data_IF_132957541401
#
_entry.id   IF_132957541401
#
_cell.length_a   1.000
_cell.length_b   1.000
_cell.length_c   1.000
_cell.angle_alpha   90.00
_cell.angle_beta   90.00
_cell.angle_gamma   90.00
#
_symmetry.space_group_name_H-M   'P 1'
#
loop_
_entity.id
_entity.type
_entity.pdbx_description
1 polymer ?
#
# COMPACT_ATOMS: atom_id res chain seq x y z
N UNK A 1 4.95 8.91 -10.01
CA UNK A 1 5.71 9.32 -9.98
C UNK A 1 5.03 9.72 -8.00
N UNK A 2 6.70 9.99 -7.85
CA UNK A 2 6.64 10.20 -6.31
C UNK A 2 6.45 11.60 -6.38
N UNK A 3 5.82 12.22 -4.36
CA UNK A 3 5.51 13.16 -4.40
C UNK A 3 6.95 13.80 -3.52
N UNK A 4 7.58 13.02 -2.99
CA UNK A 4 8.67 13.37 -2.11
C UNK A 4 10.26 12.66 -3.27
N UNK A 5 11.08 13.32 -3.42
CA UNK A 5 12.22 13.14 -4.21
C UNK A 5 13.70 13.46 -3.47
N UNK A 6 14.88 12.91 -4.02
CA UNK A 6 15.93 13.54 -3.05
C UNK A 6 16.11 15.00 -3.12
N UNK A 7 16.57 15.12 -1.76
CA UNK A 7 16.65 16.83 -1.66
C UNK A 7 18.05 17.11 -1.84
N UNK A 8 18.16 18.12 -2.11
CA UNK A 8 19.40 19.07 -2.94
C UNK A 8 19.45 20.58 -2.50
N UNK A 9 20.63 20.77 -2.27
CA UNK A 9 21.86 20.19 -1.64
C UNK A 9 21.51 19.42 -0.38
N UNK A 10 22.28 18.32 0.15
CA UNK A 10 22.15 17.13 1.26
C UNK A 10 22.83 17.39 1.82
N UNK A 11 23.05 17.28 2.94
CA UNK A 11 23.98 16.88 4.30
C UNK A 11 23.79 16.22 5.07
N UNK A 12 23.41 15.10 5.80
CA UNK A 12 22.98 14.27 6.40
C UNK A 12 23.46 14.54 7.60
N UNK A 13 24.34 15.25 8.28
CA UNK A 13 25.45 15.28 9.56
C UNK A 13 24.64 16.61 9.57
N UNK A 14 24.73 17.45 9.22
CA UNK A 14 23.67 18.81 9.36
C UNK A 14 22.00 18.99 9.78
N UNK A 15 21.00 17.58 8.75
CA UNK A 15 20.12 17.05 9.16
C UNK A 15 20.10 16.54 10.44
N UNK A 16 21.26 15.64 11.37
CA UNK A 16 20.80 14.75 12.45
C UNK A 16 21.18 15.81 13.31
N UNK A 17 22.10 16.94 13.36
CA UNK A 17 22.76 17.87 14.14
C UNK A 17 21.09 18.73 14.70
N UNK A 18 20.19 19.04 13.71
CA UNK A 18 19.20 19.81 13.90
C UNK A 18 17.92 18.67 14.25
N UNK A 19 18.24 17.81 14.03
CA UNK A 19 17.06 16.79 14.74
C UNK A 19 16.96 16.44 16.06
N UNK A 20 18.76 16.34 16.37
CA UNK A 20 19.53 16.66 18.04
C UNK A 20 18.99 17.42 18.69
N UNK A 21 19.18 18.99 17.70
CA UNK A 21 18.46 19.68 18.58
C UNK A 21 16.70 20.05 18.75
N UNK A 22 16.08 19.61 18.02
CA UNK A 22 14.87 19.51 17.79
C UNK A 22 14.29 18.83 19.26
N UNK A 23 14.98 17.71 19.38
CA UNK A 23 14.73 17.06 20.45
C UNK A 23 15.81 17.25 21.40
N UNK A 24 15.88 18.40 22.10
CA UNK A 24 17.31 18.68 23.24
C UNK A 24 16.18 19.74 24.05
N UNK A 25 16.33 18.96 25.68
CA UNK A 25 15.85 19.73 26.54
C UNK A 25 14.47 20.13 26.87
N UNK A 26 13.66 20.40 27.20
CA UNK A 26 12.45 20.66 27.84
C UNK A 26 11.23 20.57 26.71
N UNK A 27 10.45 19.85 26.34
CA UNK A 27 9.85 19.77 24.88
C UNK A 27 10.35 19.63 24.14
N UNK A 28 9.65 19.55 22.91
CA UNK A 28 9.68 18.87 21.19
C UNK A 28 9.87 20.33 20.34
N UNK A 29 10.53 19.78 19.32
CA UNK A 29 10.28 21.24 18.15
C UNK A 29 9.97 20.44 16.92
N UNK A 30 8.33 19.83 17.11
CA UNK A 30 7.74 19.24 15.57
C UNK A 30 7.95 19.60 14.63
N UNK A 31 8.24 20.89 14.31
CA UNK A 31 8.14 21.67 13.14
C UNK A 31 9.56 21.29 12.25
N UNK A 32 10.38 21.53 12.93
CA UNK A 32 11.78 21.19 12.73
C UNK A 32 11.85 19.87 11.65
N UNK A 33 11.23 18.66 12.60
CA UNK A 33 11.42 17.36 12.78
C UNK A 33 10.55 17.27 11.32
N UNK A 34 9.44 17.73 11.05
CA UNK A 34 8.48 17.19 10.06
C UNK A 34 8.61 17.65 8.89
N UNK A 35 9.42 19.17 9.14
CA UNK A 35 10.12 19.67 7.94
C UNK A 35 11.18 18.98 7.24
N UNK A 36 12.23 18.56 7.90
CA UNK A 36 13.19 17.19 7.77
C UNK A 36 12.98 16.36 7.00
N UNK A 37 12.13 15.58 7.76
CA UNK A 37 11.80 14.34 7.15
C UNK A 37 10.45 13.92 6.57
N UNK A 38 9.93 15.02 5.89
CA UNK A 38 9.11 15.10 4.61
C UNK A 38 9.54 15.47 3.81
N UNK A 39 10.90 16.20 3.45
CA UNK A 39 11.12 16.92 2.28
C UNK A 39 12.56 16.17 2.04
N UNK A 40 13.01 14.45 2.71
CA UNK A 40 13.95 14.10 2.61
C UNK A 40 13.46 12.63 2.03
N UNK A 41 13.86 12.08 0.92
CA UNK A 41 13.21 10.93 0.62
C UNK A 41 14.14 10.20 1.13
N UNK A 42 13.81 8.34 1.29
CA UNK A 42 13.78 7.53 2.19
C UNK A 42 15.35 6.91 2.58
N UNK A 43 15.88 7.12 1.22
CA UNK A 43 17.31 7.00 1.40
C UNK A 43 18.28 7.79 2.01
N UNK A 44 17.95 9.01 2.10
CA UNK A 44 18.78 10.05 2.79
C UNK A 44 18.17 10.30 4.35
N UNK A 45 17.07 9.67 4.66
CA UNK A 45 16.56 9.47 5.84
C UNK A 45 17.51 8.38 6.56
N UNK A 46 17.60 7.62 5.43
CA UNK A 46 19.00 6.28 6.57
C UNK A 46 20.27 7.09 6.41
N UNK A 47 20.75 7.93 5.10
CA UNK A 47 22.10 8.29 5.57
C UNK A 47 21.98 9.27 6.94
N UNK A 48 20.39 9.88 7.42
CA UNK A 48 20.85 10.99 8.68
C UNK A 48 20.65 10.09 9.87
N UNK A 49 19.90 9.14 9.57
CA UNK A 49 19.80 8.08 10.82
C UNK A 49 21.42 7.56 10.99
N UNK A 50 22.04 7.27 10.04
CA UNK A 50 23.36 6.62 10.21
C UNK A 50 24.35 7.73 10.59
N UNK A 51 24.19 9.23 10.61
CA UNK A 51 25.08 10.25 10.79
C UNK A 51 24.59 10.07 12.30
N UNK A 52 23.53 10.59 12.83
CA UNK A 52 22.85 10.86 13.90
C UNK A 52 23.30 9.73 15.13
N UNK A 53 23.64 8.58 14.41
CA UNK A 53 24.20 7.50 15.51
C UNK A 53 25.32 7.43 15.29
N UNK A 54 26.25 7.41 14.57
CA UNK A 54 27.68 7.81 14.49
C UNK A 54 28.24 9.65 15.61
N UNK A 55 27.21 10.78 14.88
CA UNK A 55 28.00 11.94 16.08
C UNK A 55 27.22 11.60 17.31
N UNK A 56 26.32 11.43 17.51
CA UNK A 56 25.51 10.90 18.96
C UNK A 56 25.60 9.77 19.90
N UNK A 57 26.26 9.06 19.71
CA UNK A 57 25.74 7.51 19.95
C UNK A 57 24.39 6.86 19.81
N UNK A 58 23.09 7.66 19.29
CA UNK A 58 21.30 7.24 20.12
C UNK A 58 21.02 6.98 18.70
N UNK A 59 20.09 5.98 18.68
CA UNK A 59 19.28 5.56 18.19
C UNK A 59 18.05 6.84 17.46
N UNK A 60 17.93 7.24 16.35
CA UNK A 60 17.48 8.09 15.88
C UNK A 60 15.84 8.18 16.21
N UNK A 61 15.39 6.97 15.52
CA UNK A 61 14.15 6.27 15.79
C UNK A 61 13.85 6.06 17.50
N UNK A 62 14.71 5.49 17.81
CA UNK A 62 14.36 5.39 19.35
C UNK A 62 14.23 6.92 20.19
N UNK A 63 15.26 7.91 19.47
CA UNK A 63 14.66 9.24 20.31
C UNK A 63 13.45 9.74 19.59
N UNK A 64 12.92 9.79 18.18
CA UNK A 64 11.68 9.96 17.92
C UNK A 64 10.53 9.86 18.55
N UNK A 65 10.40 8.08 18.89
CA UNK A 65 9.24 7.61 19.89
C UNK A 65 9.41 8.07 21.45
N UNK A 66 10.57 8.26 21.82
CA UNK A 66 10.27 8.96 22.80
C UNK A 66 10.24 10.34 23.38
N UNK A 67 10.29 11.03 22.26
CA UNK A 67 10.14 12.58 21.70
C UNK A 67 8.57 12.93 21.69
N UNK A 68 8.33 12.23 20.55
CA UNK A 68 6.78 12.42 19.97
C UNK A 68 5.59 11.55 20.55
N UNK A 69 4.58 11.78 20.01
CA UNK A 69 3.42 10.63 20.66
C UNK A 69 2.13 10.68 19.59
N UNK A 70 1.72 9.60 19.74
CA UNK A 70 0.18 9.70 18.97
C UNK A 70 0.76 9.17 16.97
N UNK A 71 -0.37 9.60 16.39
CA UNK A 71 -0.72 10.03 15.03
C UNK A 71 0.69 10.24 14.58
N UNK A 72 1.37 11.43 14.83
CA UNK A 72 2.32 11.99 14.61
C UNK A 72 3.89 11.46 14.57
N UNK A 73 4.07 10.75 15.96
CA UNK A 73 4.96 9.54 16.42
C UNK A 73 5.02 8.53 15.26
N UNK A 74 3.49 8.22 15.14
CA UNK A 74 3.75 6.94 13.61
C UNK A 74 3.59 7.30 12.38
N UNK A 75 3.45 8.47 11.80
CA UNK A 75 3.63 9.09 10.90
C UNK A 75 5.23 9.33 10.88
N UNK A 76 6.21 9.67 11.60
CA UNK A 76 7.38 9.96 11.57
C UNK A 76 8.22 9.02 11.75
N UNK A 77 8.06 7.69 12.52
CA UNK A 77 8.64 6.64 12.79
C UNK A 77 8.49 5.75 11.50
N UNK A 78 7.41 5.93 11.00
CA UNK A 78 6.97 5.10 9.72
C UNK A 78 7.89 5.72 8.71
N UNK A 79 8.58 6.80 8.47
CA UNK A 79 9.17 7.58 7.65
C UNK A 79 9.97 7.23 7.48
N UNK A 80 10.51 6.67 8.74
CA UNK A 80 12.11 6.54 8.81
C UNK A 80 12.10 4.89 8.53
N UNK A 81 11.52 3.82 8.03
CA UNK A 81 12.01 2.62 8.49
C UNK A 81 12.27 3.19 6.25
N UNK A 82 13.51 1.68 6.41
CA UNK A 82 13.88 1.32 5.42
C UNK A 82 12.32 0.97 4.09
N UNK A 83 12.65 1.68 3.17
CA UNK A 83 11.13 0.98 2.07
C UNK A 83 11.02 -0.53 1.61
N UNK A 84 12.59 -0.65 1.33
CA UNK A 84 12.62 -2.71 1.43
C UNK A 84 11.85 -2.93 2.69
N UNK A 85 11.65 -2.92 3.61
CA UNK A 85 11.33 -3.44 4.83
C UNK A 85 9.68 -2.94 5.63
N UNK A 86 9.53 -2.02 4.58
CA UNK A 86 8.00 -1.19 5.02
C UNK A 86 6.51 -1.94 5.11
N UNK A 87 7.00 -2.98 3.89
CA UNK A 87 6.24 -3.75 3.15
C UNK A 87 5.99 -5.02 4.35
N UNK A 88 7.26 -5.74 4.93
CA UNK A 88 7.78 -6.60 5.35
C UNK A 88 7.02 -6.57 6.96
N UNK A 89 7.57 -5.36 7.41
CA UNK A 89 6.95 -4.92 8.46
C UNK A 89 5.53 -4.57 8.99
N UNK A 90 4.90 -4.42 7.67
CA UNK A 90 3.11 -4.03 7.80
C UNK A 90 2.68 -5.48 7.65
N UNK A 91 2.81 -6.49 6.87
CA UNK A 91 2.26 -8.03 7.05
C UNK A 91 2.68 -8.84 8.22
N UNK A 92 3.96 -8.21 8.97
CA UNK A 92 4.26 -8.77 10.19
C UNK A 92 2.74 -8.49 11.34
N UNK A 93 2.96 -7.03 11.26
CA UNK A 93 1.78 -6.13 12.09
C UNK A 93 0.47 -7.00 11.87
N UNK A 94 0.24 -7.21 11.02
CA UNK A 94 -0.92 -7.37 10.17
C UNK A 94 -1.33 -9.00 10.36
N UNK A 95 -0.62 -9.58 10.61
CA UNK A 95 -0.39 -11.28 10.99
C UNK A 95 -0.23 -11.24 12.93
N UNK A 96 -0.03 -10.60 13.62
CA UNK A 96 0.27 -10.55 14.63
C UNK A 96 -0.62 -10.43 15.77
N UNK A 97 -0.74 -11.49 16.49
CA UNK A 97 -1.71 -11.87 17.64
C UNK A 97 -2.95 -12.28 17.68
N UNK A 98 -4.13 -12.34 18.82
CA UNK A 98 -5.65 -12.21 18.33
C UNK A 98 -5.97 -11.56 17.15
N UNK A 99 -6.14 -11.70 16.38
CA UNK A 99 -6.83 -11.01 15.25
C UNK A 99 -5.57 -11.13 14.10
N UNK A 100 -6.22 -11.20 12.98
CA UNK A 100 -5.52 -10.79 11.32
C UNK A 100 -6.17 -9.67 11.14
N UNK A 101 -5.36 -8.67 9.92
CA UNK A 101 -5.83 -7.41 9.54
C UNK A 101 -5.60 -7.56 8.06
N UNK A 102 -7.00 -8.29 7.50
CA UNK A 102 -7.05 -8.79 6.56
C UNK A 102 -7.10 -7.58 5.10
N UNK A 103 -7.32 -6.66 5.39
CA UNK A 103 -6.78 -5.39 4.63
C UNK A 103 -6.02 -4.62 4.45
N UNK A 104 -4.78 -5.30 5.43
CA UNK A 104 -3.02 -4.78 5.01
C UNK A 104 -2.89 -5.99 4.31
N UNK A 105 -2.98 -7.55 4.78
CA UNK A 105 -2.67 -8.40 3.32
C UNK A 105 -3.26 -8.21 2.59
N UNK A 106 -4.82 -7.63 2.06
CA UNK A 106 -5.22 -7.44 0.74
C UNK A 106 -4.43 -6.23 0.10
N UNK A 107 -4.57 -5.72 0.45
CA UNK A 107 -3.89 -4.10 0.10
C UNK A 107 -2.11 -4.23 -0.52
N UNK A 108 -1.39 -4.79 0.28
CA UNK A 108 -0.27 -5.35 0.22
C UNK A 108 -0.32 -6.26 -1.25
N UNK A 109 -0.53 -8.01 -1.41
CA UNK A 109 -0.54 -8.52 -2.10
C UNK A 109 -1.14 -8.13 -3.26
N UNK A 110 -2.13 -7.49 -3.19
CA UNK A 110 -2.67 -7.59 -4.45
C UNK A 110 -1.78 -6.31 -5.41
N UNK A 111 -1.48 -5.20 -4.61
CA UNK A 111 -1.03 -4.16 -5.69
C UNK A 111 1.02 -4.39 -5.94
N UNK A 112 1.27 -5.14 -5.48
CA UNK A 112 3.04 -5.51 -5.48
C UNK A 112 3.37 -6.41 -6.36
N UNK A 113 3.66 -5.84 -7.23
CA UNK A 113 4.55 -6.38 -8.70
C UNK A 113 5.22 -7.95 -8.21
N UNK A 114 5.21 -9.05 -9.09
CA UNK A 114 6.15 -10.01 -8.39
C UNK A 114 7.51 -9.88 -8.28
N UNK A 115 7.94 -9.33 -8.62
CA UNK A 115 9.60 -8.48 -8.05
C UNK A 115 9.15 -7.97 -6.81
N UNK A 116 8.59 -6.87 -6.63
CA UNK A 116 8.45 -6.56 -5.13
C UNK A 116 8.01 -7.37 -4.12
N UNK A 117 6.89 -8.89 -4.59
CA UNK A 117 6.66 -9.96 -3.94
C UNK A 117 7.48 -10.55 -3.11
N UNK A 118 8.67 -11.10 -4.14
CA UNK A 118 10.01 -12.20 -4.09
C UNK A 118 10.67 -10.95 -2.96
N UNK A 119 10.97 -10.05 -2.82
CA UNK A 119 11.54 -8.98 -2.29
C UNK A 119 10.95 -8.88 -0.92
N UNK A 120 9.43 -8.96 -0.32
CA UNK A 120 9.10 -8.45 0.69
C UNK A 120 9.46 -10.63 1.41
N UNK A 121 9.22 -11.23 0.13
CA UNK A 121 9.46 -12.73 1.46
C UNK A 121 11.08 -12.79 1.54
N UNK A 122 11.73 -12.64 0.86
CA UNK A 122 13.12 -12.43 1.08
C UNK A 122 13.53 -11.71 2.58
N UNK A 123 13.05 -10.43 2.89
CA UNK A 123 13.37 -9.30 3.64
C UNK A 123 12.58 -9.89 5.43
N UNK A 124 11.51 -10.40 4.79
CA UNK A 124 10.62 -10.73 5.84
C UNK A 124 11.04 -12.30 6.57
N UNK A 125 11.52 -13.38 5.84
CA UNK A 125 12.51 -13.81 6.21
C UNK A 125 13.91 -13.34 7.54
N UNK A 126 14.28 -12.29 6.43
CA UNK A 126 15.89 -12.17 7.31
C UNK A 126 15.46 -11.17 8.40
N UNK A 127 14.68 -10.72 8.05
CA UNK A 127 14.09 -9.83 9.77
C UNK A 127 13.69 -10.41 10.47
N UNK A 128 12.92 -11.84 10.48
CA UNK A 128 12.05 -11.65 11.19
C UNK A 128 11.87 -13.78 11.69
N UNK A 129 13.44 -14.61 10.84
CA UNK A 129 13.48 -15.35 10.89
C UNK A 129 12.28 -16.62 10.80
N UNK A 130 11.32 -16.05 9.99
CA UNK A 130 10.17 -16.43 9.34
C UNK A 130 9.72 -17.00 8.01
N UNK A 131 8.44 -17.80 7.94
CA UNK A 131 8.20 -17.93 6.19
C UNK A 131 7.46 -17.05 6.48
N UNK A 132 6.98 -16.35 5.85
CA UNK A 132 6.01 -15.37 5.19
C UNK A 132 4.51 -15.91 5.07
N UNK A 133 4.83 -17.31 4.05
CA UNK A 133 3.66 -17.96 3.50
C UNK A 133 3.23 -18.89 4.67
N UNK A 134 3.55 -19.56 5.50
CA UNK A 134 3.51 -20.33 6.56
C UNK A 134 2.58 -19.30 7.31
N UNK A 135 3.22 -18.03 8.01
CA UNK A 135 2.49 -17.33 8.44
C UNK A 135 1.42 -16.90 8.49
N UNK A 136 1.28 -16.87 6.95
CA UNK A 136 0.11 -16.07 6.08
C UNK A 136 -0.78 -17.08 6.22
N UNK A 137 -0.51 -18.76 5.96
CA UNK A 137 -1.69 -19.78 5.87
C UNK A 137 -1.94 -20.69 7.39
N UNK A 138 -0.80 -20.19 8.84
CA UNK A 138 -1.29 -20.07 10.03
C UNK A 138 -2.66 -19.32 10.34
N UNK A 139 -2.47 -17.86 9.77
CA UNK A 139 -3.52 -17.14 10.25
C UNK A 139 -4.63 -16.60 9.51
N UNK A 140 -4.99 -17.22 8.28
CA UNK A 140 -6.02 -17.00 7.13
C UNK A 140 -6.42 -18.49 7.10
N UNK A 141 -7.70 -18.91 6.33
CA UNK A 141 -8.57 -19.72 5.83
C UNK A 141 -9.09 -19.99 4.46
N UNK A 142 -9.80 -21.11 4.04
CA UNK A 142 -10.67 -20.83 2.77
C UNK A 142 -9.60 -20.14 1.38
N UNK A 143 -10.87 -19.99 0.85
CA UNK A 143 -10.49 -19.16 -0.52
C UNK A 143 -9.60 -18.14 -0.64
N UNK A 144 -9.80 -17.03 0.63
CA UNK A 144 -9.58 -16.10 0.99
C UNK A 144 -7.37 -16.61 1.24
N UNK A 145 -7.33 -17.30 1.95
CA UNK A 145 -6.01 -18.12 1.68
C UNK A 145 -5.38 -18.22 0.98
N UNK A 146 -5.95 -19.24 0.05
CA UNK A 146 -5.72 -19.78 -1.34
C UNK A 146 -5.20 -18.40 -2.21
N UNK A 147 -6.16 -17.69 -2.46
CA UNK A 147 -5.89 -16.35 -3.56
C UNK A 147 -4.50 -15.40 -2.92
N UNK A 148 -4.31 -15.26 -1.04
CA UNK A 148 -3.18 -14.60 -1.11
C UNK A 148 -1.95 -15.33 -0.75
N UNK A 149 -2.06 -17.11 -1.06
CA UNK A 149 -0.85 -18.15 -1.63
C UNK A 149 -0.24 -17.64 -2.56
N UNK A 150 -1.30 -18.02 -3.75
CA UNK A 150 -1.32 -17.61 -5.42
C UNK A 150 -0.43 -16.44 -5.33
N UNK A 151 -1.35 -15.07 -5.24
CA UNK A 151 -0.21 -13.57 -4.91
C UNK A 151 1.17 -14.14 -4.48
N UNK A 152 1.48 -14.58 -3.78
CA UNK A 152 2.65 -14.66 -2.81
C UNK A 152 3.57 -15.53 -3.56
N UNK A 153 3.19 -16.14 -4.24
CA UNK A 153 4.16 -17.31 -5.55
C UNK A 153 4.89 -16.15 -6.15
N UNK A 154 4.41 -14.83 -6.97
CA UNK A 154 4.76 -14.00 -7.66
C UNK A 154 5.22 -14.89 -8.88
N UNK A 155 4.41 -15.38 -9.34
CA UNK A 155 4.36 -16.41 -10.70
C UNK A 155 3.30 -15.58 -11.52
N UNK A 156 3.03 -14.42 -11.21
CA UNK A 156 2.38 -14.27 -12.51
C UNK A 156 2.57 -14.25 -13.66
N UNK A 157 1.98 -14.41 -14.64
CA UNK A 157 2.59 -14.98 -16.28
C UNK A 157 3.10 -12.86 -16.70
N UNK A 158 4.29 -13.05 -17.42
CA UNK A 158 4.67 -11.95 -18.18
C UNK A 158 3.81 -11.07 -18.83
N UNK A 159 3.82 -9.81 -18.91
CA UNK A 159 2.77 -9.04 -20.28
C UNK A 159 3.88 -9.30 -21.17
N UNK A 160 2.75 -9.83 -22.37
CA UNK A 160 3.54 -9.98 -24.05
C UNK A 160 2.69 -9.54 -24.86
N UNK A 161 2.66 -10.39 -25.70
CA UNK A 161 2.04 -10.84 -26.96
C UNK A 161 0.40 -11.06 -26.11
N UNK A 162 -0.93 -10.47 -26.34
CA UNK A 162 -2.11 -10.96 -26.28
C UNK A 162 -2.70 -12.07 -27.45
N UNK A 163 -3.15 -12.99 -26.59
CA UNK A 163 -3.81 -14.13 -27.24
C UNK A 163 -5.06 -13.86 -27.27
N UNK A 164 -5.75 -13.19 -28.33
CA UNK A 164 -7.44 -12.64 -28.48
C UNK A 164 -8.30 -14.46 -28.16
N UNK A 165 -7.41 -15.32 -29.02
CA UNK A 165 -8.35 -16.75 -28.30
C UNK A 165 -8.80 -17.40 -27.00
N UNK A 166 -7.55 -17.18 -25.95
CA UNK A 166 -7.48 -17.41 -25.02
C UNK A 166 -8.01 -16.33 -24.17
N UNK A 167 -8.18 -15.31 -24.49
CA UNK A 167 -8.95 -13.77 -23.92
C UNK A 167 -10.54 -13.81 -24.09
N UNK A 168 -11.07 -14.40 -25.12
CA UNK A 168 -12.01 -15.07 -25.16
C UNK A 168 -12.57 -16.29 -23.77
N UNK A 169 -11.48 -17.50 -24.12
CA UNK A 169 -11.74 -18.35 -23.23
C UNK A 169 -12.15 -18.08 -21.79
N UNK A 170 -10.80 -17.53 -21.11
CA UNK A 170 -10.76 -17.12 -20.04
C UNK A 170 -12.10 -16.01 -19.14
N UNK A 171 -12.68 -14.84 -20.57
CA UNK A 171 -14.05 -14.50 -20.14
C UNK A 171 -14.87 -15.09 -20.23
N UNK A 172 -14.85 -15.72 -20.91
CA UNK A 172 -16.10 -17.38 -20.64
C UNK A 172 -16.22 -17.83 -19.54
N UNK A 173 -15.02 -18.54 -19.51
CA UNK A 173 -14.93 -19.11 -18.51
C UNK A 173 -15.20 -18.42 -16.86
N UNK A 174 -14.61 -17.31 -16.76
CA UNK A 174 -15.26 -16.41 -15.59
C UNK A 174 -16.90 -16.20 -15.87
N UNK A 175 -17.59 -15.82 -16.89
CA UNK A 175 -19.05 -15.93 -16.62
C UNK A 175 -19.66 -17.01 -16.89
N UNK A 176 -19.20 -19.03 -17.12
CA UNK A 176 -19.77 -19.71 -16.71
C UNK A 176 -19.27 -19.80 -15.18
N UNK A 177 -18.33 -19.68 -14.05
CA UNK A 177 -18.00 -19.24 -13.37
C UNK A 177 -18.63 -19.10 -12.10
N UNK A 178 -19.23 -17.25 -12.65
CA UNK A 178 -20.32 -16.70 -11.30
C UNK A 178 -21.65 -17.03 -12.15
N UNK A 179 -21.90 -16.10 -13.03
CA UNK A 179 -23.29 -15.91 -13.71
C UNK A 179 -24.53 -16.83 -13.81
N UNK A 180 -23.77 -17.89 -14.27
CA UNK A 180 -24.27 -19.24 -15.12
C UNK A 180 -24.48 -20.26 -14.25
N UNK A 181 -24.44 -19.85 -12.70
CA UNK A 181 -24.13 -20.95 -11.50
C UNK A 181 -25.39 -20.87 -10.43
N UNK A 182 -25.54 -21.40 -9.63
CA UNK A 182 -25.88 -21.01 -8.28
C UNK A 182 -24.74 -21.21 -7.49
N UNK A 183 -24.24 -20.13 -6.97
CA UNK A 183 -22.75 -20.18 -6.51
C UNK A 183 -21.69 -20.03 -7.23
N UNK A 184 -20.77 -20.01 -6.61
CA UNK A 184 -19.30 -19.58 -7.11
C UNK A 184 -18.46 -20.63 -7.93
N UNK A 185 -17.65 -20.46 -8.86
CA UNK A 185 -16.66 -21.24 -8.83
C UNK A 185 -14.92 -20.45 -8.51
N UNK A 186 -14.83 -20.58 -6.82
CA UNK A 186 -13.43 -19.59 -6.88
C UNK A 186 -12.17 -19.81 -7.49
N UNK A 187 -12.31 -21.41 -7.92
CA UNK A 187 -11.03 -21.84 -7.82
C UNK A 187 -10.66 -21.05 -9.38
N UNK A 188 -11.50 -20.72 -10.07
CA UNK A 188 -11.58 -20.54 -11.79
C UNK A 188 -11.45 -18.99 -11.75
N UNK A 189 -11.44 -18.45 -10.83
CA UNK A 189 -12.06 -16.72 -10.17
C UNK A 189 -9.96 -16.23 -9.92
N UNK A 190 -10.28 -17.54 -9.11
CA UNK A 190 -8.48 -17.58 -8.19
C UNK A 190 -7.46 -17.67 -9.09
N UNK A 191 -7.65 -18.76 -10.24
CA UNK A 191 -6.51 -19.34 -11.01
C UNK A 191 -6.34 -18.44 -12.18
N UNK A 192 -7.26 -18.13 -12.49
CA UNK A 192 -7.38 -16.59 -14.03
C UNK A 192 -6.97 -15.24 -13.67
N UNK A 193 -7.60 -15.09 -12.48
CA UNK A 193 -7.23 -13.40 -11.71
C UNK A 193 -5.71 -13.53 -11.32
N UNK A 194 -5.13 -14.43 -10.60
CA UNK A 194 -4.06 -14.61 -9.59
C UNK A 194 -2.88 -14.73 -10.72
N UNK A 195 -3.33 -15.53 -11.66
CA UNK A 195 -1.63 -16.32 -12.44
C UNK A 195 -1.38 -15.15 -14.01
N UNK A 196 -2.76 -14.94 -14.49
CA UNK A 196 -2.49 -14.17 -15.83
C UNK A 196 -1.90 -12.87 -15.74
N UNK A 197 -1.56 -12.51 -17.24
CA UNK A 197 -0.51 -11.67 -16.98
C UNK A 197 -1.61 -10.20 -16.87
N UNK A 198 -1.06 -8.93 -16.80
CA UNK A 198 -1.79 -7.64 -16.46
C UNK A 198 -2.25 -7.79 -17.94
N UNK A 199 -1.60 -7.21 -18.62
CA UNK A 199 -2.12 -6.81 -20.07
C UNK A 199 -3.27 -8.14 -20.48
N UNK A 200 -3.11 -9.32 -20.66
CA UNK A 200 -3.89 -9.97 -20.79
C UNK A 200 -5.29 -10.15 -20.02
N UNK A 201 -5.19 -9.55 -18.63
CA UNK A 201 -6.29 -9.56 -17.70
C UNK A 201 -7.13 -8.24 -18.23
N UNK A 202 -6.39 -7.56 -18.60
CA UNK A 202 -6.95 -6.22 -19.08
C UNK A 202 -8.06 -6.01 -20.06
N UNK A 203 -7.94 -7.16 -20.99
CA UNK A 203 -8.77 -7.31 -22.77
C UNK A 203 -9.29 -8.46 -22.00
N UNK A 204 -9.25 -9.66 -20.86
CA UNK A 204 -10.19 -10.40 -20.55
C UNK A 204 -11.80 -9.55 -19.52
N UNK A 205 -11.38 -8.27 -18.86
CA UNK A 205 -12.15 -7.41 -18.12
C UNK A 205 -13.05 -6.78 -19.48
N UNK A 206 -12.76 -5.99 -20.38
CA UNK A 206 -13.63 -5.69 -21.56
C UNK A 206 -14.11 -6.25 -22.03
N UNK A 207 -13.60 -7.52 -22.71
CA UNK A 207 -14.44 -9.10 -23.13
C UNK A 207 -15.58 -9.46 -22.61
N UNK A 208 -15.25 -9.47 -20.63
CA UNK A 208 -16.18 -10.10 -19.89
C UNK A 208 -17.49 -9.05 -19.91
N UNK A 209 -17.11 -8.07 -19.93
CA UNK A 209 -18.49 -6.53 -20.02
C UNK A 209 -19.61 -7.19 -21.33
N UNK A 210 -18.18 -7.64 -22.48
CA UNK A 210 -18.96 -7.64 -23.77
C UNK A 210 -20.19 -8.92 -24.18
N UNK A 211 -19.47 -9.97 -22.85
CA UNK A 211 -20.24 -11.08 -22.95
C UNK A 211 -21.69 -11.08 -21.85
N UNK A 212 -21.27 -10.45 -20.61
CA UNK A 212 -21.59 -10.98 -19.32
C UNK A 212 -22.91 -9.81 -19.25
N UNK A 213 -22.58 -8.23 -20.08
CA UNK A 213 -23.43 -7.00 -19.64
C UNK A 213 -22.83 -6.85 -18.18
N UNK A 214 -22.08 -6.97 -17.70
CA UNK A 214 -21.42 -6.68 -16.25
C UNK A 214 -20.20 -6.77 -16.09
N UNK A 215 -19.55 -5.43 -15.64
CA UNK A 215 -17.98 -5.28 -15.16
C UNK A 215 -17.61 -6.80 -14.08
N UNK A 216 -16.74 -7.34 -13.82
CA UNK A 216 -15.97 -8.55 -13.25
C UNK A 216 -16.26 -7.90 -12.09
N UNK A 217 -15.81 -6.62 -11.48
CA UNK A 217 -15.89 -5.81 -9.95
C UNK A 217 -17.75 -6.85 -9.69
N UNK A 218 -18.50 -6.22 -10.28
CA UNK A 218 -20.10 -6.56 -10.17
C UNK A 218 -20.13 -7.94 -9.89
N UNK A 219 -19.89 -8.35 -10.99
CA UNK A 219 -20.21 -10.00 -10.68
C UNK A 219 -19.51 -10.58 -9.80
N UNK A 220 -17.94 -9.95 -8.82
CA UNK A 220 -17.77 -10.76 -7.64
C UNK A 220 -18.09 -9.84 -6.79
N UNK A 221 -18.84 -8.98 -6.38
CA UNK A 221 -19.87 -8.11 -5.68
C UNK A 221 -20.83 -9.45 -5.34
N UNK A 222 -22.08 -9.65 -6.06
CA UNK A 222 -22.95 -10.42 -6.53
C UNK A 222 -22.94 -11.77 -6.00
N UNK A 223 -21.75 -12.12 -6.28
CA UNK A 223 -20.84 -13.76 -6.13
C UNK A 223 -19.78 -14.32 -5.24
N UNK A 224 -19.21 -13.23 -4.68
CA UNK A 224 -18.43 -13.63 -3.04
C UNK A 224 -18.86 -12.40 -1.86
N UNK A 225 -17.86 -13.16 -0.97
CA UNK A 225 -18.41 -12.55 0.05
C UNK A 225 -17.14 -12.37 0.82
N UNK A 226 -17.44 -11.48 2.11
CA UNK A 226 -16.12 -11.33 3.33
C UNK A 226 -15.28 -10.82 2.50
N UNK A 227 -13.85 -11.53 3.14
CA UNK A 227 -12.01 -11.30 2.32
C UNK A 227 -11.96 -11.58 1.26
N UNK A 228 -12.62 -12.72 0.92
CA UNK A 228 -12.40 -12.97 -0.40
C UNK A 228 -12.62 -12.11 -1.46
N UNK A 229 -13.74 -11.62 -1.62
CA UNK A 229 -14.41 -10.31 -1.91
C UNK A 229 -13.90 -9.60 -2.30
N UNK A 230 -13.66 -9.03 -1.29
CA UNK A 230 -12.64 -7.93 -1.29
C UNK A 230 -10.92 -7.75 -1.71
N UNK A 231 -10.15 -9.22 -1.57
CA UNK A 231 -9.56 -9.35 -2.35
C UNK A 231 -9.12 -9.65 -3.81
N UNK A 232 -10.33 -10.02 -4.45
CA UNK A 232 -10.52 -10.19 -5.47
C UNK A 232 -10.97 -8.67 -6.26
N UNK A 233 -12.08 -7.96 -5.45
CA UNK A 233 -11.75 -6.73 -5.85
C UNK A 233 -10.70 -6.19 -6.07
N UNK A 234 -9.55 -6.00 -5.25
CA UNK A 234 -8.39 -5.68 -5.17
C UNK A 234 -7.78 -5.73 -6.06
N UNK A 235 -7.51 -7.55 -6.51
CA UNK A 235 -6.41 -7.63 -7.40
C UNK A 235 -7.24 -7.13 -8.54
N UNK A 236 -8.91 -7.03 -9.02
CA UNK A 236 -8.99 -6.40 -10.51
C UNK A 236 -8.45 -4.81 -10.25
N UNK A 237 -8.76 -4.44 -9.29
CA UNK A 237 -8.45 -2.85 -9.59
C UNK A 237 -7.25 -2.55 -9.31
N UNK A 238 -6.44 -3.46 -9.08
CA UNK A 238 -4.99 -2.88 -8.99
C UNK A 238 -4.20 -3.65 -10.66
N UNK A 239 -5.01 -4.52 -11.24
CA UNK A 239 -4.96 -5.01 -12.86
C UNK A 239 -5.14 -4.00 -13.39
N UNK A 240 -6.35 -3.29 -13.36
CA UNK A 240 -6.48 -1.79 -13.98
C UNK A 240 -6.07 -0.74 -13.91
N UNK A 241 -5.29 -0.41 -12.15
CA UNK A 241 -4.66 0.92 -12.37
C UNK A 241 -4.39 0.75 -10.53
N UNK A 242 -3.15 0.73 -10.16
CA UNK A 242 -3.00 0.45 -8.98
C UNK A 242 -2.85 2.22 -7.92
N UNK A 243 -2.64 3.16 -8.94
CA UNK A 243 -2.55 4.18 -8.66
C UNK A 243 -4.60 4.65 -8.53
N UNK A 244 -5.39 4.35 -8.92
CA UNK A 244 -6.83 4.31 -8.72
C UNK A 244 -7.44 3.19 -7.48
N UNK A 245 -6.54 2.20 -7.57
CA UNK A 245 -6.93 1.81 -6.39
C UNK A 245 -6.58 2.38 -5.07
N UNK A 246 -5.19 3.03 -4.95
CA UNK A 246 -4.62 3.55 -4.07
C UNK A 246 -5.60 5.09 -3.31
N UNK A 247 -5.91 5.64 -4.48
CA UNK A 247 -6.70 6.62 -4.82
C UNK A 247 -8.72 5.91 -3.96
N UNK A 248 -8.67 5.08 -4.43
CA UNK A 248 -9.78 5.11 -3.73
C UNK A 248 -9.63 4.32 -2.36
N UNK A 249 -8.52 3.47 -1.62
CA UNK A 249 -8.46 3.54 -0.31
C UNK A 249 -7.83 4.58 -0.01
N UNK A 250 -7.51 5.47 -0.06
CA UNK A 250 -7.09 6.90 0.38
C UNK A 250 -8.68 7.29 0.80
N UNK A 251 -9.40 7.36 -0.11
CA UNK A 251 -10.76 8.19 -0.31
C UNK A 251 -11.58 7.33 0.88
N UNK A 252 -11.90 6.48 1.26
CA UNK A 252 -12.48 5.64 2.27
C UNK A 252 -11.83 5.68 3.61
N UNK A 253 -10.66 5.79 3.70
CA UNK A 253 -9.74 6.06 5.11
C UNK A 253 -10.16 7.12 5.46
N UNK A 254 -10.89 8.33 4.81
CA UNK A 254 -11.26 9.69 5.08
C UNK A 254 -12.77 9.85 5.15
N UNK A 255 -13.15 8.55 4.65
CA UNK A 255 -14.92 8.99 4.01
C UNK A 255 -15.82 8.92 5.74
N UNK A 256 -16.44 9.89 5.97
CA UNK A 256 -17.19 9.59 7.43
C UNK A 256 -17.05 10.23 8.48
N UNK A 257 -17.29 9.76 9.78
CA UNK A 257 -16.90 10.27 10.72
C UNK A 257 -15.63 9.33 11.50
N UNK A 258 -14.82 10.19 11.37
CA UNK A 258 -12.98 9.84 12.13
C UNK A 258 -12.32 9.09 10.90
N UNK A 259 -11.14 8.57 10.98
CA UNK A 259 -10.23 8.31 10.29
C UNK A 259 -9.58 7.04 10.53
N UNK A 260 -9.40 5.98 9.16
CA UNK A 260 -8.58 5.31 9.45
C UNK A 260 -7.03 5.77 9.15
N UNK A 261 -6.55 6.20 10.18
CA UNK A 261 -5.06 6.79 10.44
C UNK A 261 -3.85 5.95 9.79
N UNK A 262 -4.32 4.37 10.21
CA UNK A 262 -3.41 3.43 10.09
C UNK A 262 -3.32 3.24 8.36
N UNK A 263 -4.63 3.19 7.58
CA UNK A 263 -4.15 3.09 6.37
C UNK A 263 -3.85 4.31 5.19
N UNK A 264 -3.89 5.31 6.12
CA UNK A 264 -3.71 6.75 5.73
C UNK A 264 -2.23 6.93 6.07
N UNK A 265 -1.72 7.09 6.70
CA UNK A 265 -0.16 6.91 7.29
C UNK A 265 0.51 5.67 6.18
N UNK A 266 0.42 4.33 6.15
CA UNK A 266 0.94 3.22 5.22
C UNK A 266 0.88 3.60 3.86
N UNK A 267 -0.72 4.04 3.42
CA UNK A 267 -0.55 4.68 1.99
C UNK A 267 0.58 5.89 1.25
N UNK A 268 0.19 6.86 2.12
CA UNK A 268 1.02 7.71 2.23
C UNK A 268 2.15 7.73 1.86
N UNK A 269 3.01 7.14 3.20
CA UNK A 269 4.55 6.26 2.90
C UNK A 269 4.98 5.69 1.80
N UNK A 270 4.26 4.82 1.56
CA UNK A 270 4.65 3.60 1.01
C UNK A 270 4.40 3.99 -0.23
N UNK A 271 3.50 5.28 -0.75
CA UNK A 271 3.66 5.68 -2.38
C UNK A 271 4.08 6.71 -2.78
N UNK A 272 4.94 7.87 -1.35
CA UNK A 272 5.05 8.71 -1.70
C UNK A 272 6.52 9.41 -2.57
N UNK A 273 7.05 7.98 -2.84
CA UNK A 273 8.28 7.83 -3.72
C UNK A 273 7.86 7.25 -5.04
N UNK A 274 6.91 6.53 -5.20
CA UNK A 274 6.23 5.69 -6.28
C UNK A 274 5.60 6.51 -7.56
N UNK A 275 3.87 6.69 -6.82
CA UNK A 275 3.30 6.85 -7.59
C UNK A 275 1.80 7.77 -6.86
N UNK A 276 2.48 8.73 -5.98
CA UNK A 276 1.36 9.55 -5.15
C UNK A 276 0.72 10.45 -5.98
N UNK A 277 1.51 11.18 -7.00
CA UNK A 277 0.86 12.23 -7.74
C UNK A 277 0.66 11.41 -8.98
N UNK A 278 0.25 10.42 -8.90
CA UNK A 278 -0.57 9.81 -10.04
C UNK A 278 -2.10 9.35 -9.10
N UNK A 279 -2.20 8.60 -7.77
CA UNK A 279 -3.07 8.82 -6.71
C UNK A 279 -3.63 9.80 -6.46
N UNK A 280 -3.07 11.16 -6.96
CA UNK A 280 -3.79 12.29 -6.30
C UNK A 280 -4.79 12.98 -7.82
N UNK A 281 -4.25 12.60 -8.78
CA UNK A 281 -5.10 12.49 -10.05
C UNK A 281 -6.22 11.77 -10.18
N UNK A 282 -5.99 10.43 -9.54
CA UNK A 282 -7.23 9.48 -10.22
C UNK A 282 -8.14 9.41 -8.57
N UNK A 283 -7.54 10.45 -7.74
CA UNK A 283 -8.68 10.63 -6.57
C UNK A 283 -9.61 12.09 -6.87
N UNK A 284 -8.93 12.86 -7.46
CA UNK A 284 -9.31 14.09 -8.00
C UNK A 284 -10.54 13.83 -9.68
N UNK A 285 -10.04 12.52 -10.08
CA UNK A 285 -10.93 12.56 -11.49
C UNK A 285 -12.08 11.71 -10.49
N UNK A 286 -12.60 10.26 -9.82
CA UNK A 286 -12.81 9.47 -9.66
C UNK A 286 -14.13 10.20 -8.37
N UNK A 287 -13.41 10.91 -7.38
CA UNK A 287 -14.67 11.57 -6.43
C UNK A 287 -14.78 12.94 -6.54
N UNK A 288 -14.29 13.87 -6.86
CA UNK A 288 -14.13 15.14 -7.91
C UNK A 288 -13.66 15.92 -6.35
N UNK A 289 -12.79 15.47 -5.54
CA UNK A 289 -12.42 16.21 -4.41
C UNK A 289 -10.94 15.83 -4.20
N UNK A 290 -9.93 17.16 -3.81
CA UNK A 290 -8.79 16.70 -3.86
C UNK A 290 -8.07 16.14 -2.28
N UNK A 291 -7.00 15.33 -2.83
CA UNK A 291 -6.44 14.46 -1.86
C UNK A 291 -5.91 15.38 -0.36
N UNK A 292 -5.49 16.88 -0.80
CA UNK A 292 -4.52 17.55 -0.05
C UNK A 292 -5.95 17.80 0.83
N UNK A 293 -7.21 18.21 0.46
CA UNK A 293 -8.29 19.30 1.37
C UNK A 293 -9.06 17.96 2.05
N UNK A 294 -9.18 16.97 1.48
CA UNK A 294 -9.28 15.04 2.45
C UNK A 294 -8.88 15.62 3.77
N UNK A 295 -7.15 15.60 3.65
CA UNK A 295 -6.24 15.14 4.34
C UNK A 295 -6.18 16.83 5.60
N UNK A 296 -6.82 18.22 5.09
CA UNK A 296 -6.57 19.34 5.59
C UNK A 296 -7.83 19.16 6.56
N UNK A 297 -8.50 18.56 6.06
CA UNK A 297 -10.22 18.70 6.88
C UNK A 297 -10.56 17.31 7.38
N UNK A 298 -9.95 16.03 7.32
CA UNK A 298 -10.18 15.06 8.14
C UNK A 298 -9.09 15.02 9.44
N UNK A 299 -7.88 15.59 9.35
CA UNK A 299 -6.87 15.63 10.25
C UNK A 299 -6.27 16.38 10.75
N UNK A 300 -5.54 16.64 11.70
CA UNK A 300 -5.02 18.19 12.75
C UNK A 300 -3.97 17.93 13.31
N UNK A 301 -3.55 19.17 13.67
CA UNK A 301 -1.76 19.20 14.49
C UNK A 301 -0.77 18.89 13.43
N UNK A 302 0.37 18.50 14.42
CA UNK A 302 1.47 18.23 13.45
C UNK A 302 1.37 17.03 12.43
N UNK A 303 0.48 16.39 12.73
CA UNK A 303 0.01 14.75 11.90
C UNK A 303 -0.84 15.11 10.69
N UNK A 304 -1.30 16.69 10.63
CA UNK A 304 -2.27 16.89 9.21
C UNK A 304 -1.02 17.87 8.21
N UNK A 305 -0.07 18.56 9.03
CA UNK A 305 1.15 19.46 8.27
C UNK A 305 1.81 18.09 7.57
N UNK A 306 2.39 17.09 8.49
CA UNK A 306 3.39 16.48 7.72
C UNK A 306 2.80 15.65 6.76
N UNK A 307 1.44 15.25 6.62
CA UNK A 307 0.60 14.46 5.75
C UNK A 307 0.39 15.46 4.28
N UNK A 308 0.41 16.78 4.27
CA UNK A 308 0.36 17.67 3.57
C UNK A 308 1.30 17.94 3.10
N UNK A 309 2.68 17.85 3.88
CA UNK A 309 3.86 17.88 3.22
C UNK A 309 4.11 16.78 2.33
N UNK A 310 3.92 15.47 2.51
CA UNK A 310 3.94 14.51 1.92
C UNK A 310 3.00 14.42 0.61
N UNK A 311 1.87 14.79 0.82
CA UNK A 311 1.01 15.02 -0.28
C UNK A 311 0.93 16.16 -1.14
N UNK A 312 2.09 16.71 -1.14
CA UNK A 312 2.45 18.17 -1.96
C UNK A 312 1.05 18.86 -2.05
N UNK A 313 1.44 20.16 -2.84
CA UNK A 313 0.47 21.20 -2.95
C UNK A 313 -0.83 20.54 -3.15
N UNK A 314 -2.25 21.62 -3.96
CA UNK A 314 -3.23 21.53 -4.03
C UNK A 314 -3.35 21.31 -5.56
N UNK A 315 -4.31 20.14 -6.13
CA UNK A 315 -4.76 20.10 -7.38
C UNK A 315 -5.81 21.09 -8.01
N UNK A 316 -5.97 21.72 -7.59
CA UNK A 316 -7.08 22.99 -8.93
C UNK A 316 -7.68 22.28 -9.52
#
# INVERSE_FOLDING_TARGET
>A
RGTVTAFSPFDARADAEALRKAMKGMGTDEETILKILTSRNNAQRQEIASAFKTLFGRDLVDDLKSELTGKFETLMVSLMRPAYIFDAHALKHAIKGAGTNEKVLTEILASRTPAEVRNIKQVYLQEYEANLEDKITGETSGHFQRLLVVLLQANRDPDGRVDEGLVEQDAQVLFRAGELKWGTDEEKFITILGTRSVSHLRRVFDKYMTISGFQIEETIDRETSGDLEKLLLAVVKCIRSVPAYFAETLYYSMKGAGTDDDTLIRVMVSRSEIDLLDIRRELRKNFAKSLHQMIQKDTSGDYRKALLLLCGGDDE
#
